data_IF_400193306313
#
_entry.id   IF_400193306313
#
_cell.length_a   1.000
_cell.length_b   1.000
_cell.length_c   1.000
_cell.angle_alpha   90.00
_cell.angle_beta   90.00
_cell.angle_gamma   90.00
#
_symmetry.space_group_name_H-M   'P 1'
#
loop_
_entity.id
_entity.type
_entity.pdbx_description
1 polymer ?
#
# COMPACT_ATOMS: atom_id res chain seq x y z
N UNK A 1 -13.98 -21.02 47.82
CA UNK A 1 -14.73 -19.28 47.40
C UNK A 1 -13.43 -18.44 47.82
N UNK A 2 -13.04 -18.96 49.44
CA UNK A 2 -11.72 -17.47 49.35
C UNK A 2 -10.79 -17.50 48.93
N UNK A 3 -9.98 -19.25 48.95
CA UNK A 3 -8.72 -18.90 48.09
C UNK A 3 -8.84 -18.89 46.34
N UNK A 4 -10.03 -19.66 46.20
CA UNK A 4 -10.26 -18.89 44.15
C UNK A 4 -10.20 -17.09 44.08
N UNK A 5 -10.84 -16.17 45.17
CA UNK A 5 -10.95 -14.84 45.11
C UNK A 5 -9.41 -14.47 45.48
N UNK A 6 -8.86 -15.01 46.22
CA UNK A 6 -7.53 -14.37 46.35
C UNK A 6 -6.51 -14.63 45.29
N UNK A 7 -6.71 -15.70 44.50
CA UNK A 7 -5.86 -16.29 43.03
C UNK A 7 -6.39 -15.33 41.82
N UNK A 8 -7.60 -14.80 42.42
CA UNK A 8 -8.13 -14.16 40.93
C UNK A 8 -7.83 -12.38 41.17
N UNK A 9 -7.55 -12.39 42.63
CA UNK A 9 -7.09 -10.81 42.74
C UNK A 9 -5.42 -10.87 42.75
N UNK A 10 -4.92 -11.66 42.73
CA UNK A 10 -3.26 -12.04 42.42
C UNK A 10 -3.00 -11.73 41.04
N UNK A 11 -4.00 -12.32 40.00
CA UNK A 11 -3.89 -12.51 39.16
C UNK A 11 -4.21 -10.91 37.84
N UNK A 12 -4.95 -10.58 38.87
CA UNK A 12 -5.72 -9.15 37.87
C UNK A 12 -4.40 -8.00 38.60
N UNK A 13 -3.79 -8.67 39.73
CA UNK A 13 -2.62 -7.59 40.02
C UNK A 13 -1.39 -7.81 39.02
N UNK A 14 -0.94 -8.85 38.87
CA UNK A 14 -0.07 -9.75 37.97
C UNK A 14 -0.36 -8.53 36.81
N UNK A 15 -1.41 -9.09 36.22
CA UNK A 15 -1.84 -8.29 34.48
C UNK A 15 -1.57 -6.98 34.26
N UNK A 16 -2.00 -6.43 35.89
CA UNK A 16 -1.74 -4.41 35.31
C UNK A 16 -0.46 -4.09 36.19
N UNK A 17 0.52 -4.59 36.26
CA UNK A 17 1.90 -4.56 36.38
C UNK A 17 2.28 -4.65 35.23
N UNK A 18 2.25 -5.61 34.16
CA UNK A 18 2.22 -5.60 32.91
C UNK A 18 2.07 -4.71 32.14
N UNK A 19 0.39 -4.67 31.96
CA UNK A 19 -0.24 -4.00 31.12
C UNK A 19 0.30 -2.26 31.49
N UNK A 20 1.19 -1.79 32.38
CA UNK A 20 1.42 -0.20 32.51
C UNK A 20 2.66 -0.11 31.54
N UNK A 21 3.24 -1.28 31.41
CA UNK A 21 4.72 -0.94 30.50
C UNK A 21 4.02 -1.02 28.84
N UNK A 22 2.85 -1.10 28.66
CA UNK A 22 2.42 -1.56 27.07
C UNK A 22 1.44 -0.73 26.68
N UNK A 23 1.61 -0.06 28.05
CA UNK A 23 0.48 1.94 27.81
C UNK A 23 0.41 2.47 26.47
N UNK A 24 2.64 3.22 26.06
CA UNK A 24 2.93 3.27 25.12
C UNK A 24 2.22 3.23 23.88
N UNK A 25 2.52 1.55 23.35
CA UNK A 25 2.05 0.91 22.75
C UNK A 25 0.60 0.99 22.34
N UNK A 26 0.11 0.55 23.16
CA UNK A 26 -1.55 1.09 22.90
C UNK A 26 -1.94 2.44 22.50
N UNK A 27 -1.16 3.51 22.52
CA UNK A 27 -1.35 4.85 22.52
C UNK A 27 -1.00 4.89 20.66
N UNK A 28 -0.25 4.04 20.57
CA UNK A 28 0.21 4.27 18.94
C UNK A 28 -0.59 2.92 18.05
N UNK A 29 -1.20 2.23 19.10
CA UNK A 29 -2.29 0.95 18.45
C UNK A 29 -3.77 1.79 18.42
N UNK A 30 -3.72 2.88 18.86
CA UNK A 30 -5.09 3.46 18.78
C UNK A 30 -4.84 4.26 17.54
N UNK A 31 -3.71 4.72 17.10
CA UNK A 31 -3.90 6.07 16.04
C UNK A 31 -3.62 5.05 14.86
N UNK A 32 -3.22 3.53 14.74
CA UNK A 32 -3.20 3.16 13.87
C UNK A 32 -4.43 2.40 13.40
N UNK A 33 -5.33 2.13 14.46
CA UNK A 33 -6.87 1.89 14.09
C UNK A 33 -7.65 3.16 13.77
N UNK A 34 -7.48 4.37 14.38
CA UNK A 34 -8.56 5.17 14.09
C UNK A 34 -8.35 5.56 12.89
N UNK A 35 -6.81 5.92 12.23
CA UNK A 35 -6.30 6.04 11.13
C UNK A 35 -6.55 5.54 10.10
N UNK A 36 -6.12 3.71 10.22
CA UNK A 36 -6.84 3.00 9.17
C UNK A 36 -8.26 2.71 9.02
N UNK A 37 -8.68 2.77 10.10
CA UNK A 37 -10.26 2.58 9.81
C UNK A 37 -11.00 3.99 9.03
N UNK A 38 -11.07 4.70 9.31
CA UNK A 38 -11.02 5.88 8.73
C UNK A 38 -11.01 6.62 7.53
N UNK A 39 -9.88 6.07 7.52
CA UNK A 39 -9.10 6.65 6.43
C UNK A 39 -9.32 5.37 5.03
N UNK A 40 -9.28 4.16 5.50
CA UNK A 40 -9.62 3.07 4.80
C UNK A 40 -11.13 2.83 3.85
N UNK A 41 -12.15 3.25 5.13
CA UNK A 41 -13.68 3.38 4.37
C UNK A 41 -13.42 4.51 3.75
N UNK A 42 -12.80 5.50 3.98
CA UNK A 42 -12.75 6.68 2.86
C UNK A 42 -12.76 6.54 1.65
N UNK A 43 -11.37 5.23 1.67
CA UNK A 43 -11.03 5.56 0.65
C UNK A 43 -12.09 3.77 -0.47
N UNK A 44 -12.70 3.41 0.12
CA UNK A 44 -13.49 2.26 -0.29
C UNK A 44 -14.57 3.30 -1.08
N UNK A 45 -15.37 4.18 0.13
CA UNK A 45 -16.53 4.89 -0.20
C UNK A 45 -16.50 6.33 -1.42
N UNK A 46 -15.18 6.34 -1.40
CA UNK A 46 -14.69 7.10 -3.08
C UNK A 46 -14.68 6.33 -4.18
N UNK A 47 -13.68 5.62 -3.89
CA UNK A 47 -13.53 4.41 -5.31
C UNK A 47 -14.66 3.75 -5.67
N UNK A 48 -15.52 3.27 -4.69
CA UNK A 48 -16.38 2.61 -5.32
C UNK A 48 -17.69 3.49 -5.52
N UNK A 49 -18.16 4.38 -4.79
CA UNK A 49 -19.48 4.91 -5.51
C UNK A 49 -18.97 6.44 -5.94
N UNK A 50 -18.18 7.09 -5.94
CA UNK A 50 -17.89 8.87 -6.32
C UNK A 50 -16.99 7.97 -8.00
N UNK A 51 -16.41 7.27 -7.66
CA UNK A 51 -15.20 7.51 -9.37
C UNK A 51 -15.03 6.03 -10.12
N UNK A 52 -16.21 6.02 -10.01
CA UNK A 52 -16.81 4.58 -11.05
C UNK A 52 -16.10 4.55 -12.46
N UNK A 53 -16.33 5.54 -13.27
CA UNK A 53 -15.36 6.15 -14.58
C UNK A 53 -13.85 5.98 -14.59
N UNK A 54 -13.43 5.06 -15.39
CA UNK A 54 -12.19 4.35 -15.73
C UNK A 54 -11.40 3.68 -14.06
N UNK A 55 -11.86 2.57 -13.84
CA UNK A 55 -11.24 1.49 -13.05
C UNK A 55 -10.19 0.92 -13.45
N UNK A 56 -9.35 1.43 -14.75
CA UNK A 56 -8.54 0.30 -15.26
C UNK A 56 -7.09 0.36 -14.38
N UNK A 57 -6.79 1.49 -14.28
CA UNK A 57 -5.67 1.75 -13.08
C UNK A 57 -6.03 1.27 -11.95
N UNK A 58 -7.26 1.66 -10.79
CA UNK A 58 -7.65 1.88 -10.05
C UNK A 58 -8.38 0.55 -9.27
N UNK A 59 -8.53 -0.41 -10.01
CA UNK A 59 -9.39 -1.72 -9.70
C UNK A 59 -8.82 -1.55 -7.90
N UNK A 60 -7.22 -2.14 -8.06
CA UNK A 60 -6.69 -2.74 -6.76
C UNK A 60 -7.11 -1.79 -5.76
N UNK A 61 -7.25 -0.67 -5.94
CA UNK A 61 -7.35 0.53 -5.02
C UNK A 61 -7.96 0.18 -3.72
N UNK A 62 -9.46 -0.19 -3.84
CA UNK A 62 -10.31 -0.36 -3.24
C UNK A 62 -10.65 -2.05 -2.63
N UNK A 63 -9.50 -2.99 -3.30
CA UNK A 63 -9.57 -4.49 -2.88
C UNK A 63 -8.52 -3.90 -1.81
N UNK A 64 -7.55 -3.44 -2.19
CA UNK A 64 -6.60 -3.11 -0.79
C UNK A 64 -6.68 -2.50 0.17
N UNK A 65 -7.87 -1.49 0.14
CA UNK A 65 -8.46 -0.53 1.04
C UNK A 65 -9.24 -1.69 2.30
N UNK A 66 -10.14 -3.04 1.48
CA UNK A 66 -10.92 -3.20 2.29
C UNK A 66 -10.16 -4.68 2.99
N UNK A 67 -9.05 -4.68 2.47
CA UNK A 67 -7.96 -5.79 3.20
C UNK A 67 -7.46 -4.74 4.49
N UNK A 68 -6.51 -3.36 4.33
CA UNK A 68 -6.20 -2.89 4.81
C UNK A 68 -6.93 -2.19 6.14
N UNK A 69 -8.42 -2.38 5.86
CA UNK A 69 -9.43 -1.64 6.52
C UNK A 69 -9.63 -2.84 7.91
N UNK A 70 -9.73 -4.31 7.11
CA UNK A 70 -9.96 -5.55 7.98
C UNK A 70 -8.91 -5.69 9.32
N UNK A 71 -7.63 -5.37 8.26
CA UNK A 71 -6.18 -5.58 8.84
C UNK A 71 -6.08 -4.55 9.87
N UNK A 72 -6.28 -2.96 9.82
CA UNK A 72 -6.34 -2.21 11.10
C UNK A 72 -7.05 -2.67 11.55
N UNK A 73 -8.54 -3.07 11.38
CA UNK A 73 -9.60 -3.10 12.82
C UNK A 73 -8.91 -4.85 13.55
N UNK A 74 -8.77 -5.62 12.91
CA UNK A 74 -8.43 -6.67 13.50
C UNK A 74 -7.11 -7.05 14.35
N UNK A 75 -6.37 -6.67 13.43
CA UNK A 75 -4.90 -6.69 13.84
C UNK A 75 -4.30 -5.26 14.88
N UNK A 76 -5.20 -4.28 15.36
CA UNK A 76 -5.27 -3.39 16.30
C UNK A 76 -5.61 -3.41 17.36
N UNK A 77 -7.04 -4.68 17.11
CA UNK A 77 -7.84 -5.44 17.89
C UNK A 77 -7.46 -6.40 18.80
N UNK A 78 -6.66 -7.25 17.99
CA UNK A 78 -5.61 -8.39 18.61
C UNK A 78 -4.58 -8.04 19.32
N UNK A 79 -3.81 -6.54 18.83
CA UNK A 79 -2.48 -6.27 19.43
C UNK A 79 -2.72 -5.83 21.03
N UNK A 80 -4.29 -5.21 21.15
CA UNK A 80 -4.90 -4.34 22.38
C UNK A 80 -4.91 -5.55 23.25
N UNK A 81 -6.12 -6.84 22.80
CA UNK A 81 -6.39 -8.02 24.07
C UNK A 81 -4.96 -8.03 24.09
N UNK A 82 -3.71 -8.23 23.39
CA UNK A 82 -2.38 -8.97 24.07
C UNK A 82 -1.97 -7.69 25.16
N UNK A 83 -2.26 -6.27 24.94
CA UNK A 83 -1.12 -5.34 25.89
C UNK A 83 -2.32 -5.54 26.98
N UNK A 84 -4.11 -5.96 27.05
CA UNK A 84 -4.70 -5.24 27.71
C UNK A 84 -5.10 -6.70 28.69
N UNK A 85 -5.34 -7.80 28.37
CA UNK A 85 -4.81 -8.74 28.93
C UNK A 85 -3.60 -9.15 28.85
N UNK A 86 -2.38 -9.46 29.24
CA UNK A 86 -0.92 -9.91 28.54
C UNK A 86 -0.87 -11.52 29.61
N UNK A 87 -1.61 -11.46 30.61
CA UNK A 87 -1.83 -12.83 31.78
C UNK A 87 -3.03 -13.21 31.80
N UNK A 88 -4.26 -12.58 31.34
CA UNK A 88 -5.60 -12.75 31.74
C UNK A 88 -6.26 -13.13 30.56
N UNK A 89 -5.84 -13.63 29.65
CA UNK A 89 -6.58 -13.96 28.37
C UNK A 89 -7.36 -15.44 28.15
N UNK A 90 -8.16 -15.47 28.59
CA UNK A 90 -9.29 -17.19 29.26
C UNK A 90 -10.44 -16.94 27.38
N UNK A 91 -10.12 -16.25 26.94
CA UNK A 91 -10.74 -16.52 25.76
C UNK A 91 -10.31 -17.82 24.17
N UNK A 92 -10.49 -18.69 24.58
CA UNK A 92 -9.69 -20.05 23.15
C UNK A 92 -10.67 -19.11 21.54
N UNK A 93 -11.62 -19.39 22.01
CA UNK A 93 -12.22 -18.66 20.44
C UNK A 93 -11.49 -17.31 19.78
N UNK A 94 -11.71 -16.08 20.59
CA UNK A 94 -11.12 -15.21 20.38
C UNK A 94 -9.62 -15.48 20.06
N UNK A 95 -8.71 -15.61 20.82
CA UNK A 95 -7.61 -16.38 20.36
C UNK A 95 -7.00 -16.72 19.06
N UNK A 96 -7.72 -17.64 18.89
CA UNK A 96 -7.50 -18.40 17.34
C UNK A 96 -8.35 -17.76 16.04
N UNK A 97 -9.43 -17.06 16.62
CA UNK A 97 -10.41 -16.42 15.00
C UNK A 97 -9.42 -14.63 15.13
N UNK A 98 -9.08 -14.44 16.22
CA UNK A 98 -7.87 -13.12 15.62
C UNK A 98 -6.72 -13.39 15.17
N UNK A 99 -6.01 -14.48 15.63
CA UNK A 99 -4.44 -14.87 15.53
C UNK A 99 -4.69 -15.50 13.75
N UNK A 100 -6.04 -16.19 13.22
CA UNK A 100 -6.30 -16.25 11.80
C UNK A 100 -6.33 -15.60 10.64
N UNK A 101 -7.30 -14.61 11.08
CA UNK A 101 -7.78 -12.86 10.45
C UNK A 101 -6.65 -12.23 10.24
N UNK A 102 -5.75 -12.05 11.73
CA UNK A 102 -5.05 -11.58 11.33
C UNK A 102 -3.95 -11.86 10.46
N UNK A 103 -3.23 -12.82 10.64
CA UNK A 103 -2.56 -13.44 9.35
C UNK A 103 -3.05 -13.82 7.82
N UNK A 104 -4.52 -14.17 8.26
CA UNK A 104 -4.68 -14.20 6.65
C UNK A 104 -4.68 -13.10 5.69
N UNK A 105 -5.62 -11.81 6.50
CA UNK A 105 -5.70 -10.16 5.88
C UNK A 105 -3.96 -9.80 5.78
N UNK A 106 -3.10 -10.49 6.21
CA UNK A 106 -1.75 -10.09 6.17
C UNK A 106 -1.18 -10.27 5.14
N UNK A 107 -1.41 -11.90 4.83
CA UNK A 107 -0.74 -12.62 3.59
C UNK A 107 -1.46 -11.88 2.38
N UNK A 108 -2.46 -11.95 2.50
CA UNK A 108 -4.06 -11.57 1.19
C UNK A 108 -3.24 -9.83 0.71
N UNK A 109 -3.02 -8.96 1.78
CA UNK A 109 -2.68 -7.69 1.41
C UNK A 109 -1.22 -7.77 0.89
N UNK A 110 0.25 -8.95 1.20
CA UNK A 110 1.19 -8.95 0.73
C UNK A 110 1.24 -9.51 -1.00
N UNK A 111 0.13 -10.14 -0.54
CA UNK A 111 -0.21 -11.20 -2.11
C UNK A 111 -0.71 -9.73 -3.26
N UNK A 112 -1.85 -8.84 -2.95
CA UNK A 112 -2.08 -8.06 -3.74
C UNK A 112 -0.91 -6.97 -3.99
N UNK A 113 0.23 -6.71 -3.25
CA UNK A 113 1.02 -5.67 -3.73
C UNK A 113 1.81 -6.64 -4.62
N UNK A 114 2.12 -7.44 -4.81
CA UNK A 114 2.63 -8.21 -6.00
C UNK A 114 1.96 -8.62 -6.81
N UNK A 115 0.69 -8.90 -7.30
CA UNK A 115 -0.25 -9.02 -8.32
C UNK A 115 -0.27 -7.71 -8.55
N UNK A 116 -0.33 -6.19 -7.99
CA UNK A 116 -0.34 -5.07 -8.49
C UNK A 116 1.14 -4.47 -8.98
N UNK A 117 2.32 -5.13 -8.88
CA UNK A 117 3.37 -4.78 -9.09
C UNK A 117 3.75 -5.83 -10.29
N UNK A 118 2.98 -6.90 -10.33
CA UNK A 118 3.01 -7.95 -11.50
C UNK A 118 1.71 -6.77 -12.66
N UNK A 119 1.09 -6.25 -12.66
CA UNK A 119 -0.37 -5.61 -13.27
C UNK A 119 0.68 -4.25 -14.03
N UNK A 120 1.50 -3.70 -12.54
CA UNK A 120 1.87 -2.23 -13.16
C UNK A 120 3.25 -2.67 -14.60
N UNK A 121 3.96 -3.77 -13.73
CA UNK A 121 4.85 -4.62 -14.93
C UNK A 121 4.74 -4.60 -16.59
N UNK A 122 3.92 -5.55 -16.18
CA UNK A 122 2.83 -5.48 -17.72
C UNK A 122 2.35 -4.13 -18.24
N UNK A 123 1.98 -3.41 -17.63
CA UNK A 123 1.16 -2.11 -18.48
C UNK A 123 2.93 -1.17 -18.70
N UNK A 124 3.51 -0.81 -17.90
CA UNK A 124 4.61 -0.35 -18.33
C UNK A 124 6.13 -0.84 -19.14
N UNK A 125 6.16 -2.10 -18.91
CA UNK A 125 7.56 -2.15 -19.29
C UNK A 125 6.96 -3.56 -20.59
N UNK A 126 5.46 -4.38 -20.57
CA UNK A 126 5.15 -5.06 -21.84
C UNK A 126 4.02 -4.77 -22.48
N UNK A 127 3.67 -3.46 -23.21
CA UNK A 127 2.48 -3.06 -23.78
C UNK A 127 1.43 -3.71 -24.08
N UNK A 128 2.63 -4.63 -25.18
CA UNK A 128 1.67 -6.12 -26.14
C UNK A 128 0.35 -6.75 -25.26
N UNK A 129 0.67 -6.97 -23.72
CA UNK A 129 0.34 -7.75 -22.71
C UNK A 129 -0.40 -7.12 -21.98
N UNK A 130 -2.35 -7.39 -21.38
CA UNK A 130 -3.40 -6.38 -21.50
C UNK A 130 -3.91 -7.29 -20.23
N UNK A 131 -3.76 -6.64 -18.94
CA UNK A 131 -4.38 -7.33 -17.44
C UNK A 131 -5.79 -7.37 -17.71
N UNK A 132 -6.42 -7.86 -18.54
CA UNK A 132 -7.72 -8.23 -18.12
C UNK A 132 -8.65 -8.10 -16.83
N UNK A 133 -9.63 -7.71 -17.34
CA UNK A 133 -10.57 -7.55 -15.79
C UNK A 133 -10.54 -9.05 -14.94
N UNK A 134 -11.09 -10.05 -15.97
CA UNK A 134 -11.14 -11.17 -15.43
C UNK A 134 -9.72 -11.77 -14.87
N UNK A 135 -8.78 -11.18 -15.26
CA UNK A 135 -7.28 -11.79 -14.59
C UNK A 135 -7.44 -10.77 -13.33
N UNK A 136 -7.94 -9.92 -13.24
CA UNK A 136 -7.64 -9.03 -11.95
C UNK A 136 -8.62 -9.66 -10.71
N UNK A 137 -9.85 -10.15 -10.94
CA UNK A 137 -10.63 -10.58 -10.26
C UNK A 137 -10.23 -12.32 -9.52
N UNK A 138 -9.50 -12.53 -10.86
CA UNK A 138 -9.58 -14.09 -10.66
C UNK A 138 -8.10 -14.32 -9.63
N UNK A 139 -7.06 -13.23 -10.05
CA UNK A 139 -5.73 -12.95 -9.38
C UNK A 139 -6.33 -12.44 -7.96
N UNK A 140 -7.02 -11.72 -7.84
CA UNK A 140 -7.59 -10.94 -6.51
C UNK A 140 -8.08 -12.12 -5.53
N UNK A 141 -9.25 -13.06 -6.06
CA UNK A 141 -9.77 -14.28 -5.37
C UNK A 141 -8.44 -15.57 -4.77
N UNK A 142 -7.54 -15.70 -5.87
CA UNK A 142 -6.70 -16.24 -5.77
C UNK A 142 -5.72 -16.05 -4.38
N UNK A 143 -5.76 -14.69 -4.29
CA UNK A 143 -4.73 -13.98 -3.26
C UNK A 143 -5.63 -14.19 -1.94
N UNK A 144 -7.07 -14.27 -1.61
CA UNK A 144 -7.62 -14.49 -0.90
C UNK A 144 -7.82 -15.85 -0.10
N UNK A 145 -7.72 -16.76 -1.56
CA UNK A 145 -7.42 -18.74 -1.22
C UNK A 145 -6.51 -18.64 -0.44
N UNK A 146 -5.38 -18.21 -1.26
CA UNK A 146 -4.29 -18.43 -0.98
C UNK A 146 -3.95 -17.48 1.00
N UNK A 147 -4.09 -16.45 1.42
CA UNK A 147 -4.29 -16.31 2.89
C UNK A 147 -4.54 -16.88 3.32
N UNK A 148 -5.93 -17.18 3.78
CA UNK A 148 -6.71 -18.22 4.07
C UNK A 148 -6.44 -19.61 4.24
N UNK A 149 -5.68 -20.34 3.36
CA UNK A 149 -5.26 -21.70 3.28
C UNK A 149 -4.14 -21.82 3.86
N UNK A 150 -2.87 -20.32 3.91
CA UNK A 150 -2.02 -20.17 4.61
C UNK A 150 -2.29 -20.35 5.75
N UNK A 151 -3.20 -19.75 6.53
CA UNK A 151 -3.15 -19.22 7.73
C UNK A 151 -4.05 -20.36 8.33
N UNK A 152 -4.35 -21.84 7.71
CA UNK A 152 -5.28 -22.91 8.28
C UNK A 152 -4.50 -23.38 9.70
N UNK A 153 -2.95 -23.38 9.48
CA UNK A 153 -2.49 -24.36 10.69
C UNK A 153 -2.98 -23.51 11.88
N UNK A 154 -3.01 -22.58 12.07
CA UNK A 154 -3.06 -21.52 13.24
C UNK A 154 -4.14 -22.49 14.13
N UNK A 155 -5.26 -22.59 13.50
CA UNK A 155 -6.31 -23.09 14.03
C UNK A 155 -5.95 -24.51 15.08
N UNK A 156 -4.72 -25.33 14.68
CA UNK A 156 -4.09 -25.87 15.22
C UNK A 156 -3.08 -25.92 16.19
N UNK A 157 -2.62 -24.80 16.43
CA UNK A 157 -1.23 -24.39 16.60
C UNK A 157 -1.35 -23.47 17.73
N UNK A 158 -2.26 -22.28 17.45
CA UNK A 158 -2.80 -21.03 18.22
C UNK A 158 -3.63 -21.42 19.48
N UNK A 159 -3.86 -21.08 20.77
CA UNK A 159 -5.06 -20.96 21.21
C UNK A 159 -4.43 -20.40 22.80
N UNK A 160 -4.94 -20.73 23.91
CA UNK A 160 -4.64 -20.27 25.67
C UNK A 160 -3.91 -21.24 25.97
N UNK A 161 -2.87 -20.02 26.44
CA UNK A 161 -1.72 -21.22 26.93
C UNK A 161 -0.99 -20.65 28.32
N UNK A 162 -1.21 -21.91 29.29
CA UNK A 162 -0.92 -21.42 30.66
C UNK A 162 0.05 -21.10 30.91
N UNK A 163 0.58 -20.01 31.61
CA UNK A 163 1.91 -18.87 32.46
C UNK A 163 2.24 -19.78 34.11
N UNK A 164 2.46 -19.78 34.72
CA UNK A 164 3.05 -20.11 35.79
C UNK A 164 3.74 -18.90 36.46
N UNK A 165 3.25 -17.77 37.05
CA UNK A 165 4.13 -16.82 38.21
C UNK A 165 4.82 -17.83 39.61
N UNK A 166 5.91 -18.09 39.40
CA UNK A 166 6.69 -18.44 41.29
C UNK A 166 6.51 -17.79 42.34
N UNK A 167 6.72 -16.30 41.97
CA UNK A 167 6.81 -15.13 42.81
C UNK A 167 5.57 -14.95 43.42
N UNK A 168 4.46 -14.78 42.65
CA UNK A 168 2.87 -14.66 43.17
C UNK A 168 2.14 -15.86 43.41
N UNK A 169 2.60 -16.77 43.37
CA UNK A 169 1.85 -18.45 43.81
C UNK A 169 0.73 -18.52 42.70
N UNK A 170 0.73 -17.47 41.51
CA UNK A 170 -0.46 -17.84 40.49
C UNK A 170 -0.10 -18.28 39.16
N UNK A 171 -1.42 -18.80 38.82
CA UNK A 171 -1.69 -19.36 36.77
C UNK A 171 -2.26 -18.37 36.44
N UNK A 172 -1.59 -17.41 35.32
CA UNK A 172 -2.38 -16.66 34.06
C UNK A 172 -1.86 -17.58 32.84
N UNK A 173 -2.89 -16.90 31.66
CA UNK A 173 -3.71 -17.29 30.56
C UNK A 173 -3.04 -16.22 29.93
N UNK A 174 -2.26 -16.73 28.10
CA UNK A 174 -1.89 -15.59 27.12
C UNK A 174 -2.75 -16.74 26.20
N UNK A 175 -2.93 -15.48 24.76
CA UNK A 175 -3.08 -16.00 23.48
C UNK A 175 -1.80 -16.09 22.99
N UNK A 176 -1.75 -17.55 22.76
CA UNK A 176 -0.17 -17.84 22.01
C UNK A 176 -0.19 -19.16 20.70
N UNK A 177 1.01 -19.73 20.77
CA UNK A 177 1.18 -20.77 20.51
C UNK A 177 1.56 -21.77 21.29
N UNK A 178 0.71 -22.87 21.21
CA UNK A 178 0.52 -24.40 22.73
C UNK A 178 1.93 -24.77 22.14
N UNK A 179 2.24 -25.35 23.35
CA UNK A 179 3.56 -25.66 23.58
C UNK A 179 3.75 -27.23 23.05
N UNK A 180 2.65 -27.57 22.71
CA UNK A 180 2.08 -29.22 21.88
C UNK A 180 2.54 -28.81 20.43
N UNK A 181 3.07 -29.56 19.57
CA UNK A 181 3.96 -29.56 18.46
C UNK A 181 4.58 -28.15 18.29
N UNK A 182 5.70 -28.02 18.81
CA UNK A 182 6.67 -27.00 18.47
C UNK A 182 7.33 -26.77 17.25
N UNK A 183 7.55 -28.23 16.95
CA UNK A 183 8.24 -28.15 15.57
C UNK A 183 7.60 -27.64 14.37
N UNK A 184 6.15 -28.21 14.45
CA UNK A 184 4.79 -27.49 13.70
C UNK A 184 5.03 -25.83 13.33
N UNK A 185 4.98 -25.39 15.03
CA UNK A 185 4.87 -23.90 15.05
C UNK A 185 6.02 -23.34 14.27
N UNK A 186 7.66 -23.64 14.75
CA UNK A 186 8.89 -23.13 14.00
C UNK A 186 8.36 -23.29 12.87
N UNK A 187 8.06 -24.66 12.04
CA UNK A 187 8.20 -24.74 10.75
C UNK A 187 6.99 -23.70 10.16
N UNK A 188 6.17 -23.55 10.85
CA UNK A 188 4.91 -22.41 9.86
C UNK A 188 5.68 -21.16 10.08
N UNK A 189 6.19 -20.37 11.60
CA UNK A 189 6.83 -19.31 11.88
C UNK A 189 8.06 -18.79 10.52
N UNK A 190 8.54 -19.72 10.55
CA UNK A 190 9.59 -19.47 9.67
C UNK A 190 9.29 -19.88 7.60
N UNK A 191 8.67 -20.56 7.90
CA UNK A 191 7.48 -20.38 6.59
C UNK A 191 6.61 -19.08 6.12
N UNK A 192 6.31 -18.74 6.99
CA UNK A 192 5.47 -17.18 6.88
C UNK A 192 6.94 -16.09 6.61
N UNK A 193 8.12 -16.38 7.43
CA UNK A 193 9.30 -15.47 7.52
C UNK A 193 9.93 -15.95 5.73
N UNK A 194 9.48 -16.58 5.58
CA UNK A 194 10.59 -16.97 4.05
C UNK A 194 9.67 -16.41 3.27
N UNK A 195 8.62 -16.68 3.46
CA UNK A 195 7.08 -15.84 2.52
C UNK A 195 7.63 -14.60 2.23
N UNK A 196 7.56 -13.78 4.02
CA UNK A 196 7.86 -11.63 3.42
C UNK A 196 9.17 -11.72 2.93
N UNK A 197 10.04 -12.75 2.78
CA UNK A 197 11.47 -12.11 2.12
C UNK A 197 11.21 -12.08 0.66
N UNK A 198 10.59 -13.45 0.29
CA UNK A 198 10.64 -13.54 -1.37
C UNK A 198 9.75 -12.74 -1.75
N UNK A 199 8.35 -12.29 -0.92
CA UNK A 199 7.60 -11.65 -1.62
C UNK A 199 8.26 -10.22 -1.68
N UNK A 200 8.87 -9.87 -0.50
CA UNK A 200 9.86 -8.17 -0.47
C UNK A 200 10.57 -8.77 -2.13
N UNK A 201 11.62 -9.62 -2.30
CA UNK A 201 12.44 -9.57 -3.14
C UNK A 201 11.82 -9.29 -4.46
N UNK A 202 11.03 -10.38 -4.64
CA UNK A 202 9.91 -9.94 -6.11
C UNK A 202 9.17 -8.46 -5.99
N UNK A 203 9.23 -7.94 -5.37
CA UNK A 203 8.26 -6.75 -5.42
C UNK A 203 9.26 -5.58 -5.50
N UNK A 204 11.06 -5.58 -4.93
CA UNK A 204 12.01 -4.67 -5.16
C UNK A 204 12.76 -5.27 -6.59
N UNK A 205 12.54 -6.49 -7.29
CA UNK A 205 13.17 -6.75 -8.69
C UNK A 205 11.95 -5.98 -9.42
N UNK A 206 10.67 -6.37 -9.61
CA UNK A 206 9.66 -5.76 -10.32
C UNK A 206 9.49 -4.10 -10.37
N UNK A 207 9.76 -3.57 -9.08
CA UNK A 207 9.88 -1.94 -9.09
C UNK A 207 11.03 -1.88 -9.47
N UNK A 208 12.11 -2.31 -9.29
CA UNK A 208 13.61 -1.65 -10.06
C UNK A 208 13.00 -1.93 -11.58
N UNK A 209 12.45 -3.23 -12.20
CA UNK A 209 11.83 -2.99 -13.53
C UNK A 209 11.24 -1.73 -14.23
N UNK A 210 10.80 -1.57 -13.42
CA UNK A 210 9.43 -0.55 -13.33
C UNK A 210 9.67 0.65 -13.86
N UNK A 211 10.69 0.71 -12.64
CA UNK A 211 11.76 2.11 -12.67
C UNK A 211 12.73 2.38 -13.55
N UNK A 212 13.34 1.56 -13.81
CA UNK A 212 14.18 1.46 -15.47
C UNK A 212 13.47 1.59 -16.71
N UNK A 213 12.44 0.58 -16.57
CA UNK A 213 11.43 1.29 -17.73
C UNK A 213 10.88 2.64 -17.96
N UNK A 214 10.60 3.32 -16.91
CA UNK A 214 10.16 4.24 -16.61
C UNK A 214 11.14 5.49 -16.95
N UNK A 215 12.32 5.24 -16.60
CA UNK A 215 13.51 6.24 -16.68
C UNK A 215 13.32 5.87 -17.97
N UNK A 216 14.09 5.36 -18.54
CA UNK A 216 14.55 4.93 -20.07
C UNK A 216 13.51 6.00 -20.76
N UNK A 217 12.04 5.74 -20.74
CA UNK A 217 10.89 6.14 -21.72
C UNK A 217 10.98 8.11 -21.13
N UNK A 218 11.43 8.27 -20.11
CA UNK A 218 11.69 9.62 -19.81
C UNK A 218 13.24 10.08 -20.77
N UNK A 219 13.76 9.39 -20.48
CA UNK A 219 15.14 9.87 -21.09
C UNK A 219 14.68 9.68 -22.83
N UNK A 220 14.42 8.84 -23.60
CA UNK A 220 13.78 9.13 -25.39
C UNK A 220 12.94 10.11 -25.22
N UNK A 221 12.37 10.58 -24.28
CA UNK A 221 10.98 11.52 -24.83
C UNK A 221 12.19 12.69 -24.70
N UNK A 222 12.59 12.96 -23.94
CA UNK A 222 13.34 14.36 -23.90
C UNK A 222 14.61 14.53 -24.75
N UNK A 223 15.03 13.30 -25.20
CA UNK A 223 15.95 13.25 -26.16
C UNK A 223 15.04 13.34 -27.89
N UNK A 224 14.20 13.18 -27.59
CA UNK A 224 13.24 13.88 -29.13
C UNK A 224 12.74 15.02 -29.25
N UNK A 225 12.44 15.68 -27.65
CA UNK A 225 12.28 16.76 -27.69
C UNK A 225 13.24 17.81 -27.61
N UNK A 226 14.39 17.57 -27.80
CA UNK A 226 15.51 18.08 -27.97
C UNK A 226 16.04 18.16 -29.65
N UNK A 227 15.60 16.97 -30.27
CA UNK A 227 16.05 16.66 -31.59
C UNK A 227 14.98 17.47 -32.63
N UNK A 228 13.95 17.38 -31.77
CA UNK A 228 12.79 18.20 -32.38
C UNK A 228 13.03 19.93 -32.62
N UNK A 229 13.40 20.20 -31.51
CA UNK A 229 13.98 21.51 -31.80
C UNK A 229 14.78 21.83 -32.63
N UNK A 230 16.15 21.39 -33.05
CA UNK A 230 17.85 21.26 -33.86
C UNK A 230 16.71 21.51 -35.05
N UNK A 231 16.06 20.13 -35.60
CA UNK A 231 15.35 20.12 -36.86
C UNK A 231 14.81 21.48 -37.14
N UNK A 232 13.86 21.84 -36.52
CA UNK A 232 12.87 23.58 -36.43
C UNK A 232 13.87 24.56 -36.69
N UNK A 233 14.73 24.77 -35.43
CA UNK A 233 16.09 25.34 -35.46
C UNK A 233 16.54 25.91 -37.67
N UNK A 234 17.26 24.36 -37.81
CA UNK A 234 17.81 24.74 -39.04
C UNK A 234 16.84 24.81 -40.32
N UNK A 235 15.22 24.32 -40.13
CA UNK A 235 14.56 24.37 -41.39
C UNK A 235 13.86 26.02 -41.29
N UNK A 236 14.17 26.59 -40.17
CA UNK A 236 13.59 27.97 -40.21
C UNK A 236 15.02 29.05 -40.86
N UNK A 237 16.11 28.47 -40.59
CA UNK A 237 17.29 28.94 -41.68
C UNK A 237 17.58 28.72 -42.95
N UNK A 238 17.03 27.36 -42.83
CA UNK A 238 16.67 26.70 -44.37
C UNK A 238 15.50 27.85 -45.14
N UNK A 239 14.70 28.03 -44.77
CA UNK A 239 13.35 28.98 -45.32
C UNK A 239 13.62 30.28 -45.11
N UNK A 240 14.56 30.92 -44.85
CA UNK A 240 15.26 32.46 -45.10
C UNK A 240 16.19 32.20 -46.63
N UNK A 241 16.84 30.77 -47.18
CA UNK A 241 17.30 30.92 -48.06
C UNK A 241 16.49 30.85 -49.27
N UNK A 242 15.47 30.17 -48.99
CA UNK A 242 14.49 29.99 -50.07
C UNK A 242 13.07 30.62 -50.66
N UNK A 243 13.43 32.11 -50.17
CA UNK A 243 11.97 33.00 -50.97
C UNK A 243 12.37 33.64 -51.78
N UNK A 244 13.58 33.62 -52.37
CA UNK A 244 14.04 34.48 -54.06
C UNK A 244 13.44 33.49 -55.01
N UNK A 245 13.11 32.28 -55.44
CA UNK A 245 12.16 31.90 -56.44
C UNK A 245 11.08 31.10 -56.22
N UNK A 246 10.24 32.45 -56.65
CA UNK A 246 8.77 32.27 -56.76
C UNK A 246 8.58 31.29 -58.40
N UNK A 247 7.77 30.31 -58.40
CA UNK A 247 6.87 29.96 -59.43
C UNK A 247 5.95 28.58 -59.23
N UNK A 248 4.57 28.99 -60.19
CA UNK A 248 3.51 27.97 -59.52
C UNK A 248 3.15 26.75 -59.88
N UNK A 249 2.46 26.36 -59.72
CA UNK A 249 1.12 25.14 -60.34
C UNK A 249 0.85 24.37 -59.69
N UNK A 250 -0.39 24.20 -59.38
CA UNK A 250 -1.59 23.02 -59.66
C UNK A 250 -1.81 21.30 -58.45
N UNK A 251 -2.70 21.24 -58.27
CA UNK A 251 -3.67 20.07 -58.16
C UNK A 251 -3.47 18.84 -57.79
N UNK A 252 -3.71 17.92 -56.94
CA UNK A 252 -5.03 17.35 -56.34
C UNK A 252 -5.38 16.10 -55.55
N UNK A 253 -6.21 16.62 -55.19
CA UNK A 253 -7.39 15.07 -54.15
C UNK A 253 -6.83 14.17 -53.73
N UNK A 254 -7.25 13.38 -52.28
CA UNK A 254 -7.59 12.43 -52.16
C UNK A 254 -6.44 11.46 -51.36
N UNK A 255 -6.72 10.94 -50.04
CA UNK A 255 -8.09 10.17 -49.53
C UNK A 255 -8.36 9.47 -48.09
N UNK A 256 -9.34 9.40 -47.46
CA UNK A 256 -9.96 9.20 -46.51
C UNK A 256 -9.17 7.42 -46.03
N UNK A 257 -8.18 7.57 -45.04
CA UNK A 257 -9.56 6.98 -43.72
C UNK A 257 -8.68 6.13 -42.38
N UNK A 258 -8.77 7.18 -41.01
CA UNK A 258 -8.53 6.35 -39.83
C UNK A 258 -8.42 7.44 -38.71
N UNK A 259 -10.09 7.45 -38.51
CA UNK A 259 -10.35 8.13 -37.62
C UNK A 259 -10.65 7.24 -36.36
N UNK A 260 -9.53 7.26 -35.33
CA UNK A 260 -10.10 6.91 -33.96
C UNK A 260 -8.61 6.51 -33.03
N UNK A 261 -7.40 7.64 -33.31
CA UNK A 261 -6.75 8.04 -32.53
C UNK A 261 -6.14 8.91 -31.92
N UNK A 262 -6.91 10.12 -32.41
CA UNK A 262 -6.42 11.94 -32.66
C UNK A 262 -6.92 12.68 -31.70
N UNK A 263 -7.61 11.95 -29.75
CA UNK A 263 -7.91 13.00 -29.21
C UNK A 263 -6.69 13.32 -28.26
N UNK A 264 -5.88 12.25 -28.40
CA UNK A 264 -4.19 12.55 -27.45
C UNK A 264 -3.05 13.35 -28.17
N UNK A 265 -3.49 13.61 -29.77
CA UNK A 265 -2.55 14.42 -29.85
C UNK A 265 -2.67 15.37 -30.38
N UNK A 266 -4.25 16.00 -30.34
CA UNK A 266 -4.77 17.13 -30.65
C UNK A 266 -4.55 18.37 -29.33
N UNK A 267 -4.24 17.83 -28.10
CA UNK A 267 -3.65 18.26 -26.75
C UNK A 267 -2.29 19.26 -27.19
N UNK A 268 -1.42 17.98 -27.84
CA UNK A 268 -0.15 18.16 -28.02
C UNK A 268 0.07 19.43 -29.33
N UNK A 269 -0.94 19.53 -29.92
CA UNK A 269 -0.54 20.46 -31.23
C UNK A 269 -1.29 21.87 -30.75
N UNK A 270 -2.36 22.38 -29.60
CA UNK A 270 -2.55 23.11 -29.04
C UNK A 270 -1.49 24.16 -28.57
N UNK A 271 -0.57 23.00 -27.79
CA UNK A 271 0.85 23.74 -27.48
C UNK A 271 1.92 24.06 -28.67
N UNK A 272 1.83 23.50 -29.21
CA UNK A 272 2.49 24.27 -30.39
C UNK A 272 2.56 25.60 -30.93
N UNK A 273 1.37 26.16 -30.72
CA UNK A 273 0.80 27.46 -31.43
C UNK A 273 1.27 28.63 -30.06
N UNK A 274 1.08 28.05 -28.87
CA UNK A 274 1.45 29.19 -27.91
C UNK A 274 2.87 29.16 -28.03
N UNK A 275 3.33 27.78 -27.99
CA UNK A 275 5.05 28.41 -28.02
C UNK A 275 5.67 29.84 -29.05
N UNK A 276 5.04 30.46 -30.02
CA UNK A 276 5.34 31.05 -30.69
C UNK A 276 5.59 32.47 -30.05
N UNK A 277 5.60 32.51 -29.17
CA UNK A 277 6.08 33.70 -28.45
C UNK A 277 6.55 33.61 -27.05
N UNK A 278 8.13 33.67 -26.76
CA UNK A 278 7.97 34.47 -25.64
C UNK A 278 9.91 33.75 -25.12
N UNK A 279 10.50 34.88 -24.46
CA UNK A 279 11.94 34.53 -24.19
C UNK A 279 12.77 33.52 -23.52
N UNK A 280 13.41 33.02 -23.38
CA UNK A 280 14.28 32.07 -22.60
C UNK A 280 13.70 31.52 -21.15
N UNK A 281 12.89 32.25 -20.50
CA UNK A 281 12.22 31.72 -19.44
C UNK A 281 10.92 31.08 -19.60
N UNK A 282 10.65 30.64 -20.92
CA UNK A 282 10.22 29.72 -21.54
C UNK A 282 10.56 28.39 -21.98
N UNK A 283 11.58 28.64 -21.84
CA UNK A 283 12.46 26.95 -22.27
C UNK A 283 12.46 26.55 -20.48
N UNK A 284 12.59 26.79 -19.43
CA UNK A 284 12.41 26.33 -18.12
C UNK A 284 11.30 26.20 -17.91
N UNK A 285 9.73 27.22 -18.41
CA UNK A 285 8.84 26.26 -18.01
C UNK A 285 8.22 25.17 -18.82
N UNK A 286 8.79 25.42 -20.33
CA UNK A 286 8.44 24.09 -21.20
C UNK A 286 9.11 22.70 -20.49
N UNK A 287 10.92 22.82 -19.58
CA UNK A 287 10.98 21.40 -18.98
C UNK A 287 10.70 21.35 -17.45
N UNK A 288 9.97 21.87 -17.21
CA UNK A 288 9.14 21.79 -16.14
C UNK A 288 7.96 21.19 -16.37
N UNK A 289 7.34 21.88 -17.46
CA UNK A 289 5.83 21.32 -17.83
C UNK A 289 5.56 19.94 -18.36
N UNK A 290 7.09 19.35 -18.77
CA UNK A 290 7.07 17.85 -19.32
C UNK A 290 7.91 17.54 -18.16
N UNK A 291 8.55 17.25 -17.51
CA UNK A 291 8.67 16.93 -16.05
C UNK A 291 7.45 16.53 -15.21
N UNK A 292 6.56 17.37 -14.99
CA UNK A 292 4.94 17.12 -14.86
C UNK A 292 4.29 16.21 -15.56
N UNK A 293 4.03 16.57 -16.41
CA UNK A 293 3.47 15.23 -17.76
C UNK A 293 3.97 14.14 -17.39
N UNK A 294 5.12 14.22 -17.33
CA UNK A 294 5.75 12.61 -16.95
C UNK A 294 5.68 11.46 -16.04
N UNK A 295 5.55 12.57 -14.33
CA UNK A 295 4.96 11.87 -13.44
C UNK A 295 3.78 11.98 -13.48
N UNK A 296 2.59 12.90 -13.94
CA UNK A 296 1.23 12.51 -14.16
C UNK A 296 1.03 11.48 -15.11
N UNK A 297 1.41 10.44 -15.60
CA UNK A 297 1.28 9.52 -16.81
C UNK A 297 1.69 8.38 -15.99
N UNK A 298 2.45 8.18 -15.22
CA UNK A 298 2.97 7.28 -14.43
C UNK A 298 2.78 7.19 -12.91
N UNK A 299 1.82 8.22 -12.26
CA UNK A 299 1.54 8.66 -10.94
C UNK A 299 1.23 7.27 -10.18
N UNK A 300 0.37 6.45 -11.25
CA UNK A 300 -0.09 5.25 -10.24
C UNK A 300 1.24 4.46 -10.01
N UNK A 301 1.97 4.15 -10.85
CA UNK A 301 3.41 3.45 -10.58
C UNK A 301 4.43 3.89 -9.11
N UNK A 302 4.55 5.27 -9.67
CA UNK A 302 5.07 6.13 -8.22
C UNK A 302 4.46 6.05 -7.47
N UNK A 303 2.78 6.12 -7.20
CA UNK A 303 1.58 5.45 -5.80
C UNK A 303 2.21 4.03 -5.34
N UNK A 304 2.12 3.39 -6.25
CA UNK A 304 1.96 1.73 -5.96
C UNK A 304 3.87 1.14 -5.42
N UNK A 305 4.61 1.95 -5.93
CA UNK A 305 6.01 1.45 -5.54
C UNK A 305 6.23 2.69 -4.38
N UNK A 306 5.24 3.01 -4.04
CA UNK A 306 5.35 4.12 -2.79
C UNK A 306 4.77 3.57 -1.25
N UNK A 307 4.12 2.79 -1.81
CA UNK A 307 3.39 1.56 -1.20
C UNK A 307 3.86 0.71 -0.76
N UNK A 308 4.70 0.30 -1.62
CA UNK A 308 5.54 -1.44 -1.48
C UNK A 308 6.95 -1.14 -0.41
N UNK A 309 7.04 0.25 -0.92
CA UNK A 309 8.57 0.38 -0.35
C UNK A 309 7.85 0.70 1.54
N UNK A 310 7.10 1.21 1.74
CA UNK A 310 6.51 1.30 2.86
C UNK A 310 6.17 0.19 3.78
N UNK A 311 5.38 -0.50 2.33
CA UNK A 311 5.49 -2.13 3.40
C UNK A 311 6.62 -2.70 3.98
N UNK A 312 7.60 -2.99 2.88
CA UNK A 312 9.14 -3.58 3.17
C UNK A 312 9.20 -2.97 4.32
N UNK A 313 9.78 -1.73 4.43
CA UNK A 313 10.29 -0.56 5.65
C UNK A 313 9.26 -1.23 6.57
N UNK A 314 8.17 -1.15 6.87
CA UNK A 314 7.17 -1.48 8.03
C UNK A 314 7.04 -3.11 8.03
N UNK A 315 7.76 -3.96 7.78
CA UNK A 315 7.68 -5.57 8.00
C UNK A 315 8.59 -6.12 8.43
N UNK A 316 10.02 -5.17 8.10
CA UNK A 316 11.31 -5.45 8.17
C UNK A 316 11.80 -5.78 9.71
N UNK A 317 11.22 -5.14 10.41
CA UNK A 317 10.85 -5.48 12.12
C UNK A 317 10.77 -6.60 12.73
N UNK A 318 9.60 -7.11 11.97
CA UNK A 318 8.57 -7.88 12.36
C UNK A 318 9.29 -9.11 11.75
N UNK A 319 9.86 -9.49 11.20
CA UNK A 319 10.70 -10.42 9.83
C UNK A 319 11.86 -11.11 10.96
N UNK A 320 12.56 -9.77 11.45
CA UNK A 320 13.84 -9.78 11.85
C UNK A 320 13.55 -10.32 13.09
N UNK A 321 12.87 -9.84 13.85
CA UNK A 321 12.30 -10.14 15.56
C UNK A 321 11.99 -11.98 15.35
N UNK A 322 10.67 -11.97 14.29
CA UNK A 322 10.47 -13.51 14.52
C UNK A 322 11.45 -14.42 14.30
N UNK A 323 12.34 -13.95 13.11
CA UNK A 323 13.74 -15.20 12.83
C UNK A 323 14.46 -15.21 14.40
N UNK A 324 15.07 -13.68 14.97
CA UNK A 324 15.35 -13.48 16.54
C UNK A 324 14.93 -14.92 17.23
N UNK A 325 13.92 -14.14 17.39
CA UNK A 325 13.03 -15.25 18.13
C UNK A 325 12.77 -16.70 18.26
N UNK A 326 13.48 -17.15 16.82
CA UNK A 326 13.62 -18.81 16.44
C UNK A 326 14.91 -19.11 16.68
N UNK A 327 15.62 -18.25 16.71
CA UNK A 327 16.84 -18.71 16.96
C UNK A 327 17.66 -18.64 18.79
N UNK A 328 16.74 -18.01 19.30
CA UNK A 328 17.33 -18.06 20.76
C UNK A 328 15.94 -18.46 21.74
N UNK A 329 15.81 -19.61 22.37
CA UNK A 329 14.88 -19.70 23.19
C UNK A 329 14.74 -18.98 24.33
N UNK A 330 15.95 -18.16 24.82
CA UNK A 330 15.54 -17.05 25.46
C UNK A 330 15.06 -15.65 25.28
N UNK A 331 14.79 -15.81 24.36
CA UNK A 331 14.64 -13.93 23.36
C UNK A 331 13.68 -13.63 24.48
N UNK A 332 13.31 -13.59 24.89
CA UNK A 332 12.08 -13.09 25.85
C UNK A 332 12.71 -12.54 26.99
N UNK A 333 13.75 -13.43 27.57
CA UNK A 333 13.97 -12.84 28.58
C UNK A 333 15.13 -11.67 28.70
N UNK A 334 13.34 -10.64 28.95
CA UNK A 334 14.67 -9.42 29.13
C UNK A 334 13.69 -8.13 30.35
N UNK A 335 14.16 -6.97 30.37
CA UNK A 335 13.19 -6.41 31.14
C UNK A 335 12.00 -5.94 30.57
N UNK A 336 10.91 -5.94 31.45
CA UNK A 336 9.33 -5.14 30.82
C UNK A 336 9.37 -3.78 29.52
N UNK A 337 10.44 -3.18 30.15
CA UNK A 337 10.96 -1.59 29.37
C UNK A 337 10.88 -2.06 27.96
N UNK A 338 12.46 -3.04 27.75
CA UNK A 338 12.56 -3.96 26.36
C UNK A 338 11.69 -4.37 25.89
N UNK A 339 10.76 -5.20 26.46
CA UNK A 339 9.71 -5.81 25.95
C UNK A 339 8.64 -5.01 25.22
N UNK A 340 8.32 -3.74 25.79
CA UNK A 340 7.38 -2.96 25.57
C UNK A 340 8.01 -2.48 23.66
N UNK A 341 9.49 -2.16 23.79
CA UNK A 341 9.86 -1.81 22.55
C UNK A 341 9.99 -2.81 21.52
N UNK A 342 10.67 -3.99 21.96
CA UNK A 342 10.49 -5.17 21.02
C UNK A 342 9.08 -5.23 20.17
N UNK A 343 8.07 -5.41 21.17
CA UNK A 343 6.88 -5.72 20.62
C UNK A 343 6.51 -4.55 19.66
N UNK A 344 6.64 -3.24 19.87
CA UNK A 344 6.10 -2.14 19.03
C UNK A 344 6.73 -2.23 17.82
N UNK A 345 7.91 -2.65 17.69
CA UNK A 345 8.95 -2.90 16.68
C UNK A 345 8.18 -4.26 15.92
N UNK A 346 7.96 -5.37 16.64
CA UNK A 346 6.73 -6.37 16.30
C UNK A 346 5.77 -6.03 15.49
N UNK A 347 5.06 -5.26 15.88
CA UNK A 347 3.54 -4.42 15.44
C UNK A 347 3.69 -3.33 14.14
N UNK A 348 4.76 -3.27 14.22
CA UNK A 348 5.26 -2.09 13.24
C UNK A 348 4.54 -2.06 11.47
N UNK A 349 4.38 -3.54 11.43
CA UNK A 349 3.90 -4.09 10.15
C UNK A 349 2.53 -3.57 10.17
N UNK A 350 1.23 -3.10 11.36
CA UNK A 350 0.63 -2.54 11.23
C UNK A 350 0.17 -1.19 9.96
N UNK A 351 1.17 -0.38 10.51
CA UNK A 351 1.35 1.04 9.81
C UNK A 351 1.02 1.06 8.07
N UNK A 352 1.75 -0.02 7.86
CA UNK A 352 1.42 -0.68 6.12
C UNK A 352 -0.07 -0.27 6.07
N UNK A 353 -1.25 -1.04 6.99
CA UNK A 353 -2.41 -0.69 6.34
C UNK A 353 -3.61 0.40 6.68
N UNK A 354 -2.47 1.71 7.86
CA UNK A 354 -3.02 2.86 8.03
C UNK A 354 -2.53 3.84 6.81
N UNK A 355 -1.07 3.44 6.63
CA UNK A 355 -0.98 4.87 5.22
C UNK A 355 -1.31 5.00 4.33
N UNK A 356 -1.55 3.99 4.06
CA UNK A 356 -2.22 4.19 2.67
C UNK A 356 -3.33 5.21 2.01
N UNK A 357 -4.23 5.58 2.65
CA UNK A 357 -5.03 6.48 1.99
C UNK A 357 -4.55 7.93 2.44
N UNK A 358 -3.35 7.88 2.99
CA UNK A 358 -2.77 9.09 2.88
C UNK A 358 -1.96 9.43 1.47
N UNK A 359 -1.01 8.25 0.99
CA UNK A 359 -0.33 8.02 0.07
C UNK A 359 -1.65 8.30 -1.10
N UNK A 360 -2.97 7.88 -1.50
CA UNK A 360 -3.52 8.04 -2.20
C UNK A 360 -4.05 9.58 -2.32
N UNK A 361 -4.19 10.10 -1.32
CA UNK A 361 -3.99 11.67 -1.19
C UNK A 361 -3.05 12.59 -2.00
N UNK A 362 -2.02 12.30 -2.09
CA UNK A 362 -0.68 12.85 -2.39
C UNK A 362 -0.58 12.17 -3.94
N UNK A 363 -1.27 10.96 -4.43
CA UNK A 363 -0.64 10.59 -6.12
C UNK A 363 -1.89 10.68 -6.90
N UNK A 364 -3.59 10.44 -6.32
CA UNK A 364 -4.55 10.50 -7.05
C UNK A 364 -4.83 12.26 -6.70
N UNK A 365 -5.28 12.93 -7.56
CA UNK A 365 -5.84 13.96 -7.55
C UNK A 365 -7.04 14.17 -7.92
N UNK A 366 -7.64 13.21 -8.20
CA UNK A 366 -9.23 12.71 -8.38
C UNK A 366 -9.56 12.55 -7.01
N UNK A 367 -9.09 11.52 -6.34
CA UNK A 367 -9.64 11.18 -4.89
C UNK A 367 -9.31 12.51 -3.94
N UNK A 368 -8.24 13.09 -4.36
CA UNK A 368 -8.19 14.41 -3.37
C UNK A 368 -9.66 15.35 -3.77
N UNK A 369 -9.60 15.63 -4.72
CA UNK A 369 -10.64 16.83 -5.18
C UNK A 369 -12.07 15.70 -4.47
N UNK A 370 -12.76 14.64 -4.41
CA UNK A 370 -13.55 13.75 -4.15
C UNK A 370 -13.94 13.65 -2.70
N UNK A 371 -12.28 14.17 -2.27
CA UNK A 371 -12.52 14.19 -0.56
C UNK A 371 -12.92 15.08 -0.41
N UNK A 372 -11.89 15.96 -0.82
CA UNK A 372 -12.62 17.53 -0.09
C UNK A 372 -13.70 18.02 -0.97
N UNK A 373 -14.66 17.31 -1.31
CA UNK A 373 -15.89 17.81 -1.39
C UNK A 373 -16.69 16.86 -0.43
N UNK A 374 -16.44 15.99 0.20
CA UNK A 374 -17.26 15.25 1.17
C UNK A 374 -16.84 16.04 2.23
N UNK A 375 -15.93 16.80 2.84
CA UNK A 375 -15.27 17.75 3.87
C UNK A 375 -15.80 18.67 3.64
N UNK A 376 -15.72 19.66 2.75
CA UNK A 376 -16.01 21.18 2.23
C UNK A 376 -18.20 20.84 2.00
N UNK A 377 -18.30 19.55 1.90
CA UNK A 377 -19.92 20.03 1.84
C UNK A 377 -20.59 20.55 3.27
N UNK A 378 -19.85 21.07 4.06
CA UNK A 378 -20.07 21.68 5.45
C UNK A 378 -20.02 22.97 4.95
N UNK A 379 -19.19 23.41 4.27
CA UNK A 379 -19.12 25.14 3.51
C UNK A 379 -19.97 25.55 2.41
N UNK A 380 -20.63 24.40 1.82
CA UNK A 380 -21.32 24.84 0.19
C UNK A 380 -23.08 25.06 0.06
N UNK A 381 -23.70 24.56 1.73
CA UNK A 381 -25.01 24.99 1.72
C UNK A 381 -25.24 26.65 1.31
N UNK A 382 -24.35 27.13 1.78
CA UNK A 382 -24.39 28.81 1.35
C UNK A 382 -24.72 29.57 -0.22
N UNK A 383 -24.70 28.75 -0.81
CA UNK A 383 -24.39 29.21 -2.30
C UNK A 383 -25.75 28.58 -3.31
N UNK A 384 -26.45 27.77 -2.92
CA UNK A 384 -27.50 27.36 -3.77
C UNK A 384 -29.05 28.40 -3.52
N UNK A 385 -28.56 28.99 -2.57
CA UNK A 385 -30.18 30.60 -2.22
C UNK A 385 -30.12 31.45 -2.82
N UNK A 386 -29.25 31.52 -4.18
CA UNK A 386 -29.19 33.29 -4.47
C UNK A 386 -29.05 32.52 -6.61
N UNK A 387 -30.02 32.15 -6.77
CA UNK A 387 -30.71 32.80 -8.34
C UNK A 387 -31.44 32.13 -8.74
#
# INVERSE_FOLDING_TARGET
MASTKIQDERLTEWNNSVLKYLIPNDVVLSLYLILGTIGNITVILVYVFKMKVKRDDRFFIPMLASVDFIACLIGASYAFAWNILPVNFKNEFACVALSFVSQGVTIVSASLLIIIAVQRYLKVCKPSFIFTQKMKYFSTILAFCFGCAFSVPIFFYYGVVEINNPMLNVTGYWCGQKTQNIEHVIIHDISAALFAVIASLVLIILYILIGKTIYRKFIMFHESVKQGKYTKKHRSSVELESVLTVDKDNENESSRSRANSIEDLVECDTYRRKVKRGSADTLDQGRFFTIGQHFRTHRYSYMFMTITALFIIAYTPRVTLMILESLDPNFWNKPNEAIAGFLFLYRMYLLNHAVNPFIYTFFDTRFRTAVSEIFCCCCSTRKSMSL
#
